data_IF_105600240393
#
_entry.id   IF_105600240393
#
_cell.length_a   1.000
_cell.length_b   1.000
_cell.length_c   1.000
_cell.angle_alpha   90.00
_cell.angle_beta   90.00
_cell.angle_gamma   90.00
#
_symmetry.space_group_name_H-M   'P 1'
#
loop_
_entity.id
_entity.type
_entity.pdbx_description
1 polymer ?
#
# COMPACT_ATOMS: atom_id res chain seq x y z
N UNK A 1 -9.96 53.63 8.55
CA UNK A 1 -8.84 52.41 8.48
C UNK A 1 -9.37 51.22 9.84
N UNK A 2 -10.40 50.65 9.66
CA UNK A 2 -10.21 49.06 9.16
C UNK A 2 -9.80 48.88 10.25
N UNK A 3 -11.28 47.66 10.86
CA UNK A 3 -11.41 46.69 11.88
C UNK A 3 -10.71 45.28 11.12
N UNK A 4 -9.89 44.88 11.54
CA UNK A 4 -9.61 43.52 11.37
C UNK A 4 -9.55 42.41 12.35
N UNK A 5 -10.88 41.77 12.18
CA UNK A 5 -11.40 40.76 12.84
C UNK A 5 -10.41 39.38 12.42
N UNK A 6 -9.40 38.68 12.92
CA UNK A 6 -8.63 37.37 13.02
C UNK A 6 -9.42 36.24 13.36
N UNK A 7 -10.12 35.78 12.56
CA UNK A 7 -11.49 34.46 12.64
C UNK A 7 -10.32 33.28 13.73
N UNK A 8 -10.44 33.71 14.62
CA UNK A 8 -10.00 31.90 15.90
C UNK A 8 -10.56 31.23 15.59
N UNK A 9 -10.87 30.75 14.61
CA UNK A 9 -11.66 30.14 14.14
C UNK A 9 -11.64 28.05 13.48
N UNK A 10 -10.41 27.52 13.98
CA UNK A 10 -10.04 26.27 13.14
C UNK A 10 -9.17 25.35 14.39
N UNK A 11 -9.45 25.84 15.74
CA UNK A 11 -8.83 25.20 16.72
C UNK A 11 -9.73 24.69 17.96
N UNK A 12 -10.78 24.24 18.03
CA UNK A 12 -12.04 23.65 18.45
C UNK A 12 -12.98 22.66 18.40
N UNK A 13 -12.74 21.55 17.13
CA UNK A 13 -13.70 20.94 17.27
C UNK A 13 -13.17 19.49 17.64
N UNK A 14 -13.83 18.63 19.10
CA UNK A 14 -14.08 17.36 19.52
C UNK A 14 -13.63 15.77 19.39
N UNK A 15 -13.24 15.94 20.37
CA UNK A 15 -13.03 14.32 21.17
C UNK A 15 -13.89 13.37 20.56
N UNK A 16 -13.29 12.56 19.80
CA UNK A 16 -14.47 11.58 19.97
C UNK A 16 -15.31 11.25 18.20
N UNK A 17 -14.03 11.31 17.44
CA UNK A 17 -14.65 10.25 15.80
C UNK A 17 -13.35 9.89 15.24
N UNK A 18 -12.68 8.55 15.17
CA UNK A 18 -11.33 8.56 14.17
C UNK A 18 -12.39 8.76 12.75
N UNK A 19 -12.53 9.92 12.30
CA UNK A 19 -13.18 9.94 10.57
C UNK A 19 -12.79 8.96 9.97
N UNK A 20 -14.01 7.67 9.47
CA UNK A 20 -14.07 6.73 8.50
C UNK A 20 -14.04 7.69 7.21
N UNK A 21 -13.21 8.98 7.19
CA UNK A 21 -13.09 9.56 5.73
C UNK A 21 -12.06 8.66 4.69
N UNK A 22 -12.71 8.42 3.61
CA UNK A 22 -11.95 8.05 2.86
C UNK A 22 -10.48 8.75 2.26
N UNK A 23 -9.48 8.29 2.04
CA UNK A 23 -8.66 9.39 0.89
C UNK A 23 -9.25 9.50 -0.31
N UNK A 24 -8.58 10.87 -0.69
CA UNK A 24 -9.64 11.24 -2.05
C UNK A 24 -9.20 10.50 -2.99
N UNK A 25 -7.94 9.90 -3.09
CA UNK A 25 -7.33 8.51 -4.12
C UNK A 25 -8.24 7.96 -3.94
N UNK A 26 -8.97 7.38 -2.86
CA UNK A 26 -10.06 5.95 -3.06
C UNK A 26 -11.35 6.37 -3.46
N UNK A 27 -11.50 7.66 -2.54
CA UNK A 27 -13.14 8.21 -3.54
C UNK A 27 -13.29 8.77 -4.81
N UNK A 28 -12.22 9.37 -5.73
CA UNK A 28 -11.95 9.01 -7.08
C UNK A 28 -12.14 7.80 -7.61
N UNK A 29 -11.40 6.85 -7.08
CA UNK A 29 -11.50 5.53 -8.12
C UNK A 29 -12.94 4.95 -7.99
N UNK A 30 -13.41 4.85 -6.54
CA UNK A 30 -14.80 4.18 -6.46
C UNK A 30 -15.85 5.33 -7.42
N UNK A 31 -15.52 6.42 -7.60
CA UNK A 31 -16.36 6.67 -8.46
C UNK A 31 -16.35 6.71 -9.98
N UNK A 32 -14.37 6.32 -10.56
CA UNK A 32 -14.55 6.27 -12.09
C UNK A 32 -14.69 4.52 -12.51
N UNK A 33 -14.85 3.79 -11.18
CA UNK A 33 -15.03 2.53 -11.37
C UNK A 33 -16.95 2.20 -11.46
N UNK A 34 -17.37 2.84 -10.67
CA UNK A 34 -19.07 3.23 -10.87
C UNK A 34 -19.38 3.53 -12.12
N UNK A 35 -18.89 4.75 -12.76
CA UNK A 35 -18.93 5.65 -13.96
C UNK A 35 -18.11 4.35 -15.05
N UNK A 36 -17.75 3.48 -14.83
CA UNK A 36 -17.53 2.57 -15.90
C UNK A 36 -18.31 1.22 -15.81
N UNK A 37 -19.14 1.28 -14.93
CA UNK A 37 -20.81 0.55 -15.15
C UNK A 37 -20.85 -0.52 -14.01
N UNK A 38 -19.36 -0.33 -13.24
CA UNK A 38 -19.05 -1.69 -12.19
C UNK A 38 -20.43 -1.46 -10.90
N UNK A 39 -21.27 -2.90 -11.32
CA UNK A 39 -22.09 -2.43 -9.77
C UNK A 39 -21.38 -2.30 -8.33
N UNK A 40 -21.89 -1.70 -7.60
CA UNK A 40 -21.79 -1.11 -5.89
C UNK A 40 -20.39 -2.30 -5.43
N UNK A 41 -20.96 -3.22 -5.16
CA UNK A 41 -20.76 -4.82 -4.67
C UNK A 41 -19.56 -5.01 -4.92
N UNK A 42 -19.16 -5.15 -6.41
CA UNK A 42 -18.35 -5.51 -6.78
C UNK A 42 -17.10 -4.77 -6.43
N UNK A 43 -17.50 -2.99 -6.55
CA UNK A 43 -16.56 -2.33 -6.17
C UNK A 43 -15.93 -2.31 -4.16
N UNK A 44 -17.06 -2.45 -3.98
CA UNK A 44 -16.81 -3.11 -2.27
C UNK A 44 -16.04 -4.25 -2.18
N UNK A 45 -16.02 -5.29 -2.39
CA UNK A 45 -15.15 -6.86 -3.11
C UNK A 45 -13.89 -6.01 -3.16
N UNK A 46 -13.98 -5.48 -4.52
CA UNK A 46 -12.41 -4.57 -4.90
C UNK A 46 -11.37 -4.44 -3.92
N UNK A 47 -11.95 -3.30 -3.22
CA UNK A 47 -11.64 -2.54 -2.52
C UNK A 47 -11.00 -3.29 -1.27
N UNK A 48 -12.05 -4.05 -0.78
CA UNK A 48 -11.28 -5.12 0.59
C UNK A 48 -10.33 -6.16 -0.07
N UNK A 49 -10.26 -6.72 -0.80
CA UNK A 49 -9.22 -7.47 -1.65
C UNK A 49 -7.82 -6.64 -1.52
N UNK A 50 -7.94 -5.63 -1.87
CA UNK A 50 -6.66 -4.61 -1.96
C UNK A 50 -5.97 -4.23 -1.05
N UNK A 51 -7.29 -4.30 0.39
CA UNK A 51 -6.67 -3.43 2.05
C UNK A 51 -6.35 -5.06 2.35
N UNK A 52 -6.48 -6.26 2.20
CA UNK A 52 -6.11 -6.84 2.69
C UNK A 52 -4.87 -7.72 2.18
N UNK A 53 -4.56 -7.45 0.71
CA UNK A 53 -3.25 -7.83 -0.10
C UNK A 53 -2.20 -6.95 0.69
N UNK A 54 -2.40 -5.46 0.86
CA UNK A 54 -1.71 -4.30 1.29
C UNK A 54 -1.02 -4.38 2.62
N UNK A 55 -2.01 -5.38 3.37
CA UNK A 55 -1.64 -4.94 5.24
C UNK A 55 -0.76 -6.52 4.69
N UNK A 56 -0.78 -7.35 4.15
CA UNK A 56 -0.40 -8.72 4.20
C UNK A 56 0.21 -9.35 2.66
N UNK A 57 0.88 -8.81 2.32
CA UNK A 57 1.75 -8.90 0.44
C UNK A 57 2.02 -10.30 0.31
N UNK A 58 2.35 -10.93 1.30
CA UNK A 58 2.98 -12.50 1.26
C UNK A 58 1.45 -13.76 1.29
N UNK A 59 0.41 -12.99 1.56
CA UNK A 59 -0.83 -14.24 1.50
C UNK A 59 -0.72 -14.69 -0.04
N UNK A 60 -1.13 -16.01 -0.03
CA UNK A 60 -1.23 -16.65 -1.21
C UNK A 60 -2.97 -16.68 -1.64
N UNK A 61 -3.32 -17.09 -2.95
CA UNK A 61 -4.94 -16.56 -3.11
C UNK A 61 -6.03 -17.42 -2.42
N UNK A 62 -5.37 -18.56 -2.02
CA UNK A 62 -5.92 -19.76 -1.20
C UNK A 62 -6.23 -18.74 0.00
N UNK A 63 -5.14 -18.11 0.51
CA UNK A 63 -5.02 -17.97 2.08
C UNK A 63 -6.09 -16.52 2.04
N UNK A 64 -5.98 -15.55 0.47
CA UNK A 64 -6.48 -14.18 0.56
C UNK A 64 -8.36 -14.85 0.79
N UNK A 65 -8.84 -16.29 0.24
CA UNK A 65 -9.93 -16.16 0.09
C UNK A 65 -10.30 -16.97 1.67
N UNK A 66 -9.55 -17.57 1.85
CA UNK A 66 -9.84 -18.10 3.56
C UNK A 66 -9.91 -16.68 4.46
N UNK A 67 -9.37 -15.77 4.69
CA UNK A 67 -9.38 -14.53 5.80
C UNK A 67 -10.39 -13.67 4.64
N UNK A 68 -10.92 -13.68 3.82
CA UNK A 68 -12.42 -12.86 3.36
C UNK A 68 -13.15 -13.28 3.79
N UNK A 69 -13.50 -15.30 3.62
CA UNK A 69 -14.66 -15.65 4.39
C UNK A 69 -15.04 -15.49 5.54
N UNK A 70 -13.89 -15.44 6.41
CA UNK A 70 -13.47 -15.59 8.02
C UNK A 70 -13.67 -13.97 8.04
N UNK A 71 -13.76 -12.92 7.73
CA UNK A 71 -14.32 -11.66 7.52
C UNK A 71 -15.67 -11.24 6.95
N UNK A 72 -16.37 -12.46 6.69
CA UNK A 72 -17.41 -12.34 6.18
C UNK A 72 -18.15 -12.34 4.36
N UNK A 73 -16.90 -11.73 4.05
CA UNK A 73 -16.58 -11.46 2.55
C UNK A 73 -16.78 -12.72 1.56
N UNK A 74 -17.63 -13.04 0.73
CA UNK A 74 -17.25 -14.12 -0.27
C UNK A 74 -16.67 -13.94 -1.43
N UNK A 75 -15.57 -14.72 -2.06
CA UNK A 75 -15.00 -13.77 -3.14
C UNK A 75 -14.42 -15.39 -3.47
N UNK A 76 -14.58 -15.46 -4.66
CA UNK A 76 -13.54 -16.56 -5.48
C UNK A 76 -12.07 -16.59 -6.02
N UNK A 77 -11.63 -17.81 -5.89
CA UNK A 77 -10.30 -17.30 -6.88
C UNK A 77 -10.11 -16.48 -8.27
N UNK A 78 -11.22 -17.06 -8.76
CA UNK A 78 -11.14 -16.56 -9.84
C UNK A 78 -11.53 -14.21 -9.65
N UNK A 79 -12.52 -14.22 -8.80
CA UNK A 79 -12.36 -12.93 -8.88
C UNK A 79 -11.12 -12.22 -8.59
N UNK A 80 -10.23 -12.77 -7.34
CA UNK A 80 -8.79 -12.32 -7.04
C UNK A 80 -8.36 -12.42 -8.26
N UNK A 81 -8.35 -13.30 -8.92
CA UNK A 81 -7.24 -13.45 -9.94
C UNK A 81 -7.47 -12.72 -11.10
N UNK A 82 -8.75 -11.82 -11.52
CA UNK A 82 -8.86 -10.86 -12.39
C UNK A 82 -9.04 -9.38 -11.52
N UNK A 83 -9.28 -9.30 -10.58
CA UNK A 83 -9.27 -7.95 -10.13
C UNK A 83 -7.72 -7.50 -9.07
N UNK A 84 -6.35 -8.40 -9.06
CA UNK A 84 -5.41 -8.19 -8.77
C UNK A 84 -4.28 -7.74 -9.99
N UNK A 85 -4.49 -8.17 -10.72
CA UNK A 85 -3.84 -7.84 -11.99
C UNK A 85 -4.59 -6.44 -12.76
N UNK A 86 -6.06 -5.90 -12.63
CA UNK A 86 -6.54 -4.76 -13.17
C UNK A 86 -5.90 -3.78 -12.20
N UNK A 87 -5.79 -4.09 -10.97
CA UNK A 87 -5.29 -3.18 -9.77
C UNK A 87 -3.54 -2.97 -9.52
N UNK A 88 -2.95 -3.60 -10.69
CA UNK A 88 -1.33 -3.62 -11.26
C UNK A 88 -0.87 -4.36 -9.93
N UNK A 89 -1.32 -5.41 -9.50
CA UNK A 89 -0.89 -5.99 -8.54
C UNK A 89 -0.13 -7.59 -9.12
N UNK A 90 0.92 -7.83 -9.31
CA UNK A 90 1.46 -8.67 -9.89
C UNK A 90 1.45 -9.74 -8.86
N UNK A 91 1.44 -11.14 -8.98
CA UNK A 91 1.45 -12.02 -8.36
C UNK A 91 3.44 -12.05 -8.37
N UNK A 92 3.62 -12.42 -7.58
CA UNK A 92 5.49 -12.59 -7.16
C UNK A 92 5.96 -14.02 -6.38
N UNK A 93 6.47 -14.21 -6.75
CA UNK A 93 7.27 -15.69 -6.12
C UNK A 93 8.39 -15.34 -5.19
N UNK A 94 8.20 -15.88 -4.11
CA UNK A 94 9.57 -15.37 -2.81
C UNK A 94 10.63 -15.66 -3.35
N UNK A 95 11.47 -14.56 -2.79
CA UNK A 95 12.92 -14.46 -3.29
C UNK A 95 13.31 -16.03 -1.96
N UNK A 96 14.56 -16.68 -3.04
CA UNK A 96 15.07 -17.92 -2.20
C UNK A 96 16.46 -17.38 -1.12
N UNK A 97 16.64 -16.05 -1.46
CA UNK A 97 17.75 -15.66 -0.47
C UNK A 97 17.25 -14.97 0.61
N UNK A 98 17.88 -15.42 1.82
CA UNK A 98 17.34 -14.95 2.83
C UNK A 98 17.43 -13.23 3.20
N UNK A 99 16.81 -12.96 4.15
CA UNK A 99 16.74 -11.76 4.50
C UNK A 99 17.83 -11.51 5.37
N UNK A 100 18.49 -10.25 4.91
CA UNK A 100 19.72 -9.83 5.98
C UNK A 100 19.28 -9.67 7.30
N UNK A 101 20.03 -9.82 8.21
CA UNK A 101 19.91 -9.74 9.31
C UNK A 101 20.24 -8.23 9.09
N UNK A 102 19.51 -7.40 10.48
CA UNK A 102 19.93 -5.89 10.85
C UNK A 102 21.77 -5.18 10.95
N UNK A 103 22.38 -6.31 11.26
CA UNK A 103 24.04 -5.83 11.43
C UNK A 103 24.46 -5.79 10.09
N UNK A 104 23.90 -6.87 9.36
CA UNK A 104 24.68 -6.91 8.16
C UNK A 104 24.15 -5.86 6.77
N UNK A 105 22.54 -5.58 7.04
CA UNK A 105 22.19 -4.14 6.75
C UNK A 105 22.80 -2.90 6.38
N UNK A 106 22.80 -2.62 8.23
CA UNK A 106 24.11 -1.96 8.74
C UNK A 106 25.19 -1.53 8.16
N UNK A 107 26.19 -2.66 8.00
CA UNK A 107 26.93 -2.53 7.62
C UNK A 107 27.13 -2.47 6.60
N UNK A 108 26.21 -2.86 5.16
CA UNK A 108 26.45 -2.71 3.73
C UNK A 108 26.04 -1.10 4.00
N UNK A 109 25.17 -0.49 4.77
CA UNK A 109 24.44 0.91 4.56
C UNK A 109 26.20 1.99 4.60
N UNK A 110 26.56 1.39 5.49
CA UNK A 110 27.93 2.08 5.96
C UNK A 110 28.73 2.38 5.19
N UNK A 111 29.10 0.94 4.75
CA UNK A 111 30.03 0.53 3.46
C UNK A 111 29.48 1.49 2.20
N UNK A 112 28.44 1.59 2.11
CA UNK A 112 28.01 1.96 0.61
C UNK A 112 28.29 3.77 0.68
N UNK A 113 28.04 3.93 2.09
CA UNK A 113 27.86 5.54 2.32
C UNK A 113 29.82 6.27 2.32
N UNK A 114 30.05 5.32 2.54
CA UNK A 114 32.03 5.59 2.70
C UNK A 114 32.35 5.88 1.55
N UNK A 115 31.65 4.86 0.45
CA UNK A 115 32.47 4.48 -0.85
C UNK A 115 31.74 5.28 -2.02
N UNK A 116 30.53 6.04 -1.62
CA UNK A 116 29.84 6.71 -2.31
C UNK A 116 30.90 7.32 -3.56
N UNK A 117 31.68 8.33 -3.34
CA UNK A 117 32.65 8.96 -4.07
C UNK A 117 33.98 8.41 -4.19
N UNK A 118 34.03 7.58 -4.25
CA UNK A 118 35.03 6.69 -4.28
C UNK A 118 35.54 6.59 -6.12
N UNK A 119 36.83 6.82 -6.77
CA UNK A 119 37.15 7.20 -7.71
C UNK A 119 37.17 5.31 -8.62
N UNK A 120 36.75 5.63 -10.09
CA UNK A 120 36.71 4.33 -10.88
C UNK A 120 37.82 3.43 -10.86
N UNK A 121 39.63 4.17 -10.61
CA UNK A 121 40.68 3.79 -10.46
C UNK A 121 40.63 2.52 -9.02
N UNK A 122 39.90 3.12 -7.64
CA UNK A 122 39.47 2.21 -7.07
C UNK A 122 39.33 1.12 -7.07
N UNK A 123 37.84 0.86 -7.72
CA UNK A 123 37.45 0.16 -8.33
C UNK A 123 38.04 -1.27 -8.85
N UNK A 124 38.98 -0.34 -10.32
CA UNK A 124 39.30 -1.43 -10.67
C UNK A 124 40.21 -2.11 -9.72
N UNK A 125 40.87 -1.61 -8.98
CA UNK A 125 41.92 -2.71 -8.31
C UNK A 125 40.80 -3.82 -7.84
N UNK A 126 39.86 -3.73 -7.03
CA UNK A 126 39.28 -4.40 -5.84
C UNK A 126 38.39 -5.95 -6.85
N UNK A 127 37.93 -5.16 -8.32
CA UNK A 127 37.21 -6.30 -9.13
C UNK A 127 38.34 -7.04 -9.60
#
# INVERSE_FOLDING_TARGET
LSTEAINQSDSKLSTMAKTKELSKDVRDKIVDLHKAGMGCKTITKQFVIMRTVRNQPRTTREDLVNDLKAAGTMVTKKTIGNTLPHEGLKFCSARKVPLLKKAHVQARLKFASEHLNDSEEKWVKVL
#
